data_IF_634901083468
#
_entry.id   IF_634901083468
#
_cell.length_a   1.000
_cell.length_b   1.000
_cell.length_c   1.000
_cell.angle_alpha   90.00
_cell.angle_beta   90.00
_cell.angle_gamma   90.00
#
_symmetry.space_group_name_H-M   'P 1'
#
loop_
_entity.id
_entity.type
_entity.pdbx_description
1 polymer ?
#
# COMPACT_ATOMS: atom_id res chain seq x y z
N UNK A 1 23.81 -10.04 15.24
CA UNK A 1 23.86 -9.79 13.41
C UNK A 1 22.95 -11.09 12.81
N UNK A 2 22.03 -10.82 12.37
CA UNK A 2 21.58 -11.81 11.47
C UNK A 2 22.50 -12.11 10.42
N UNK A 3 22.23 -13.26 9.04
CA UNK A 3 22.90 -13.19 8.01
C UNK A 3 22.84 -12.41 6.77
N UNK A 4 23.78 -12.00 6.78
CA UNK A 4 24.03 -11.15 5.70
C UNK A 4 22.74 -11.18 4.73
N UNK A 5 22.11 -10.34 3.72
CA UNK A 5 20.97 -10.42 2.72
C UNK A 5 21.92 -11.23 1.39
N UNK A 6 21.29 -11.86 1.16
CA UNK A 6 21.75 -11.95 -1.03
C UNK A 6 21.65 -10.66 -2.00
N UNK A 7 22.80 -10.61 -2.38
CA UNK A 7 22.63 -8.94 -3.22
C UNK A 7 21.50 -9.20 -4.43
N UNK A 8 20.73 -10.35 -4.65
CA UNK A 8 19.93 -10.27 -5.57
C UNK A 8 18.48 -9.46 -4.77
N UNK A 9 18.58 -9.27 -3.51
CA UNK A 9 17.86 -8.36 -2.77
C UNK A 9 18.48 -6.91 -2.75
N UNK A 10 19.47 -6.64 -3.69
CA UNK A 10 19.86 -5.39 -3.38
C UNK A 10 19.62 -4.81 -5.16
N UNK A 11 19.53 -3.60 -5.73
CA UNK A 11 19.69 -2.44 -6.67
C UNK A 11 20.26 -1.30 -6.40
N UNK A 12 20.95 -1.30 -7.46
CA UNK A 12 22.16 -0.14 -8.02
C UNK A 12 21.97 0.38 -8.48
N UNK A 13 21.30 1.84 -8.09
CA UNK A 13 20.97 3.05 -9.17
C UNK A 13 22.25 3.79 -9.49
N UNK A 14 22.41 2.90 -10.98
CA UNK A 14 23.59 3.69 -11.43
C UNK A 14 23.68 5.21 -11.97
N UNK A 15 22.64 5.95 -12.09
CA UNK A 15 22.68 7.41 -12.38
C UNK A 15 22.87 8.15 -10.71
N UNK A 16 22.64 7.48 -9.42
CA UNK A 16 23.08 8.14 -8.35
C UNK A 16 23.76 7.55 -7.79
N UNK A 17 25.05 6.57 -8.32
CA UNK A 17 26.38 5.81 -7.19
C UNK A 17 25.08 5.17 -6.30
N UNK A 18 24.40 4.92 -5.54
CA UNK A 18 23.18 3.99 -4.67
C UNK A 18 22.55 3.19 -5.00
N UNK A 19 23.13 2.22 -3.54
CA UNK A 19 22.31 1.31 -3.72
C UNK A 19 21.27 0.85 -2.68
N UNK A 20 20.18 0.39 -3.15
CA UNK A 20 18.90 0.43 -2.91
C UNK A 20 18.70 -1.29 -2.11
N UNK A 21 18.54 -1.01 -0.60
CA UNK A 21 18.77 -2.50 -0.14
C UNK A 21 17.54 -2.93 0.93
N UNK A 22 16.88 -3.99 1.17
CA UNK A 22 16.01 -3.48 2.69
C UNK A 22 16.96 -3.90 4.14
N UNK A 23 16.27 -3.92 5.12
CA UNK A 23 16.98 -4.03 6.34
C UNK A 23 16.47 -5.33 6.67
N UNK A 24 15.45 -6.19 6.50
CA UNK A 24 15.16 -7.27 6.23
C UNK A 24 14.87 -8.00 5.32
N UNK A 25 14.64 -9.59 5.52
CA UNK A 25 13.84 -9.81 4.31
C UNK A 25 13.02 -11.24 5.07
N UNK A 26 11.86 -11.41 4.43
CA UNK A 26 11.21 -12.76 4.95
C UNK A 26 11.23 -13.54 3.33
N UNK A 27 11.33 -14.94 4.24
CA UNK A 27 11.55 -16.26 2.90
C UNK A 27 10.68 -17.02 3.03
N UNK A 28 10.20 -17.57 2.23
CA UNK A 28 9.25 -18.69 2.44
C UNK A 28 10.25 -19.61 2.59
N UNK A 29 9.88 -20.51 3.89
CA UNK A 29 10.84 -21.63 3.77
C UNK A 29 10.65 -23.16 3.84
N UNK A 30 9.24 -22.96 3.57
CA UNK A 30 8.02 -24.67 3.09
C UNK A 30 8.73 -25.02 1.70
N UNK A 31 9.50 -24.04 0.66
CA UNK A 31 9.39 -24.70 -0.67
C UNK A 31 11.00 -24.71 -0.66
N UNK A 32 11.49 -25.91 -1.65
CA UNK A 32 13.05 -26.11 -2.20
C UNK A 32 13.28 -24.69 -3.19
N UNK A 33 12.83 -23.49 -3.84
CA UNK A 33 12.43 -22.51 -3.70
C UNK A 33 12.91 -21.34 -3.24
N UNK A 34 14.06 -20.40 -3.69
CA UNK A 34 14.49 -19.44 -2.82
C UNK A 34 13.08 -18.28 -2.76
N UNK A 35 11.83 -18.49 -2.67
CA UNK A 35 10.94 -17.67 -2.42
C UNK A 35 10.96 -16.14 -1.52
N UNK A 36 11.04 -15.35 -2.34
CA UNK A 36 11.06 -13.93 -0.88
C UNK A 36 9.47 -13.49 -1.41
N UNK A 37 9.19 -13.73 0.35
CA UNK A 37 7.85 -13.51 0.63
C UNK A 37 7.46 -11.90 0.92
N UNK A 38 8.47 -11.07 1.31
CA UNK A 38 8.37 -9.90 1.60
C UNK A 38 9.39 -9.30 1.91
N UNK A 39 9.66 -7.96 1.85
CA UNK A 39 10.51 -7.48 2.20
C UNK A 39 10.51 -6.02 3.66
N UNK A 40 11.11 -5.70 4.26
CA UNK A 40 11.41 -4.94 5.37
C UNK A 40 12.21 -3.86 5.11
N UNK A 41 11.86 -2.45 5.45
CA UNK A 41 12.86 -1.38 5.13
C UNK A 41 12.50 -0.76 6.61
N UNK A 42 13.34 -0.25 7.36
CA UNK A 42 13.09 0.02 9.02
C UNK A 42 13.80 1.56 8.10
N UNK A 43 12.90 2.55 9.23
CA UNK A 43 13.39 4.03 9.00
C UNK A 43 14.25 4.29 9.95
N UNK A 44 14.57 5.57 10.30
CA UNK A 44 14.92 6.16 11.24
C UNK A 44 14.12 7.10 12.05
N UNK A 45 13.62 7.56 13.31
CA UNK A 45 12.95 7.71 14.06
C UNK A 45 11.82 8.22 13.73
N UNK A 46 10.77 8.95 13.32
CA UNK A 46 9.96 9.21 12.92
C UNK A 46 9.67 9.89 11.45
N UNK A 47 10.58 9.75 10.44
CA UNK A 47 10.58 9.80 9.16
C UNK A 47 9.44 9.77 8.41
N UNK A 48 8.79 10.75 7.83
CA UNK A 48 7.87 10.61 6.99
C UNK A 48 7.89 9.54 5.88
N UNK A 49 7.09 8.69 5.52
CA UNK A 49 7.17 7.92 3.91
C UNK A 49 7.22 8.63 2.93
N UNK A 50 6.21 9.60 3.00
CA UNK A 50 6.10 10.58 1.70
C UNK A 50 6.93 11.21 1.27
N UNK A 51 7.18 12.06 2.15
CA UNK A 51 8.70 13.29 2.16
C UNK A 51 9.44 12.73 2.05
N UNK A 52 10.81 13.19 0.64
CA UNK A 52 11.48 13.30 0.86
C UNK A 52 12.62 13.95 1.33
N UNK A 53 13.83 13.00 1.93
CA UNK A 53 14.64 13.79 2.97
C UNK A 53 15.46 14.58 2.75
N UNK A 54 15.29 16.07 3.58
CA UNK A 54 16.38 16.64 2.87
C UNK A 54 17.68 16.63 2.76
N UNK A 55 18.59 16.40 1.21
CA UNK A 55 19.19 15.77 0.93
C UNK A 55 20.85 16.73 0.60
N UNK A 56 21.80 15.79 0.63
CA UNK A 56 23.10 15.95 0.11
C UNK A 56 23.32 16.00 -1.50
N UNK A 57 23.48 16.14 -2.26
CA UNK A 57 23.42 17.01 -3.97
C UNK A 57 23.40 15.44 -4.79
N UNK A 58 23.67 14.46 -3.96
CA UNK A 58 23.63 13.50 -5.47
C UNK A 58 23.16 12.30 -5.08
N UNK A 59 22.25 12.31 -3.75
CA UNK A 59 21.46 10.67 -3.71
C UNK A 59 20.14 11.05 -4.63
N UNK A 60 19.89 10.13 -5.18
CA UNK A 60 18.08 10.15 -5.87
C UNK A 60 17.11 10.88 -4.43
N UNK A 61 16.55 12.22 -5.21
CA UNK A 61 15.80 12.81 -4.10
C UNK A 61 14.12 12.11 -4.37
N UNK A 62 13.91 11.13 -3.53
CA UNK A 62 12.66 10.60 -3.63
C UNK A 62 12.21 10.37 -2.03
N UNK A 63 11.05 10.09 -2.06
CA UNK A 63 10.29 9.87 -0.66
C UNK A 63 10.66 8.50 -0.43
N UNK A 64 11.18 7.82 0.77
CA UNK A 64 11.16 6.42 1.16
C UNK A 64 9.86 5.41 0.49
N UNK A 65 8.92 6.20 0.78
CA UNK A 65 7.83 5.35 0.01
C UNK A 65 8.38 4.58 -1.49
N UNK A 66 8.50 6.03 -2.35
CA UNK A 66 9.17 5.82 -3.94
C UNK A 66 10.67 5.33 -3.48
N UNK A 67 11.35 5.11 -2.89
CA UNK A 67 12.63 3.96 -2.99
C UNK A 67 12.18 2.66 -2.78
N UNK A 68 11.35 2.98 -2.01
CA UNK A 68 10.90 1.12 -1.43
C UNK A 68 9.90 0.09 -2.43
N UNK A 69 9.23 0.92 -3.21
CA UNK A 69 8.45 0.47 -4.37
C UNK A 69 9.37 0.49 -5.53
N UNK A 70 10.28 0.81 -5.77
CA UNK A 70 11.58 0.92 -6.67
C UNK A 70 12.30 -0.46 -6.33
N UNK A 71 12.78 -0.20 -5.38
CA UNK A 71 13.28 -2.06 -4.61
C UNK A 71 12.45 -3.05 -5.05
N UNK A 72 11.15 -2.72 -4.32
CA UNK A 72 10.28 -4.17 -4.34
C UNK A 72 10.37 -4.71 -5.85
N UNK A 73 9.67 -3.63 -6.64
CA UNK A 73 9.92 -4.09 -8.22
C UNK A 73 11.21 -4.75 -9.29
N UNK A 74 12.30 -4.13 -8.56
CA UNK A 74 13.48 -4.59 -9.18
C UNK A 74 14.19 -5.88 -8.24
N UNK A 75 13.93 -6.08 -7.20
CA UNK A 75 13.86 -7.57 -6.31
C UNK A 75 12.67 -8.11 -6.82
N UNK A 76 11.71 -8.02 -7.78
CA UNK A 76 10.41 -9.22 -7.79
C UNK A 76 9.68 -9.54 -6.71
N UNK A 77 10.11 -8.48 -5.80
CA UNK A 77 8.88 -9.65 -4.42
C UNK A 77 8.23 -8.20 -4.13
N UNK A 78 7.09 -8.52 -4.78
CA UNK A 78 5.74 -7.23 -4.69
C UNK A 78 5.37 -7.02 -3.84
N UNK A 79 5.90 -7.46 -2.09
CA UNK A 79 5.55 -7.07 -1.01
C UNK A 79 6.22 -6.66 0.08
N UNK A 80 6.39 -5.66 0.62
CA UNK A 80 6.58 -4.95 1.34
C UNK A 80 6.53 -4.40 2.84
N UNK A 81 7.11 -4.09 3.96
CA UNK A 81 6.65 -3.11 5.20
C UNK A 81 7.74 -2.15 4.81
N UNK A 82 7.15 -0.98 5.15
CA UNK A 82 7.95 0.36 6.21
C UNK A 82 7.50 0.55 6.90
N UNK A 83 8.77 0.56 7.76
CA UNK A 83 8.33 0.26 9.49
C UNK A 83 9.48 1.73 10.11
N UNK A 84 8.82 2.37 10.99
CA UNK A 84 9.00 3.57 11.64
C UNK A 84 8.76 3.52 13.28
N UNK A 85 9.49 4.89 13.71
CA UNK A 85 8.62 4.77 15.32
C UNK A 85 7.44 4.67 15.73
N UNK A 86 6.84 5.44 14.53
CA UNK A 86 4.76 5.93 14.33
C UNK A 86 3.95 5.06 13.68
N UNK A 87 4.72 4.34 12.47
CA UNK A 87 3.76 3.57 11.41
C UNK A 87 4.29 2.25 10.93
N UNK A 88 3.50 1.78 10.67
CA UNK A 88 3.88 0.64 9.83
C UNK A 88 3.04 0.26 8.44
N UNK A 89 3.72 0.67 7.37
CA UNK A 89 2.96 0.55 6.09
C UNK A 89 3.13 -0.58 5.12
N UNK A 90 2.04 -1.65 4.66
CA UNK A 90 2.56 -2.34 4.20
C UNK A 90 2.40 -2.03 2.89
N UNK A 91 3.08 -1.94 1.79
CA UNK A 91 3.36 -1.68 0.38
C UNK A 91 3.85 -2.45 -0.25
N UNK A 92 2.17 -2.53 -1.56
CA UNK A 92 2.33 -4.12 -2.58
C UNK A 92 2.70 -3.38 -3.87
N UNK A 93 3.73 -3.62 -4.32
CA UNK A 93 4.14 -3.02 -5.52
C UNK A 93 4.75 -3.46 -6.91
N UNK A 94 4.13 -4.51 -7.34
CA UNK A 94 4.09 -5.68 -8.65
C UNK A 94 4.84 -4.74 -10.06
N UNK A 95 5.89 -5.83 -10.41
CA UNK A 95 6.52 -4.99 -11.83
C UNK A 95 5.17 -5.04 -12.63
N UNK A 96 5.40 -3.67 -13.22
CA UNK A 96 4.47 -3.27 -14.57
C UNK A 96 3.52 -2.69 -14.03
N UNK A 97 2.79 -2.71 -13.02
CA UNK A 97 1.43 -1.99 -12.33
C UNK A 97 1.73 -1.42 -11.52
N UNK A 98 0.64 -0.79 -10.79
CA UNK A 98 0.75 0.51 -9.70
C UNK A 98 1.25 -0.27 -8.67
N UNK A 99 0.90 0.38 -7.70
CA UNK A 99 1.19 0.16 -6.23
C UNK A 99 0.25 0.80 -5.40
N UNK A 100 0.13 0.16 -4.18
CA UNK A 100 -0.68 0.54 -3.44
C UNK A 100 -0.28 0.04 -2.16
N UNK A 101 -0.76 0.89 -0.82
CA UNK A 101 -0.32 0.41 0.16
C UNK A 101 -1.72 0.68 1.74
N UNK A 102 -1.25 0.51 2.74
CA UNK A 102 -2.01 0.21 3.92
C UNK A 102 -0.74 0.76 5.32
N UNK A 103 -1.68 2.49 5.69
CA UNK A 103 -0.84 2.47 6.95
C UNK A 103 -1.54 2.73 7.84
N UNK A 104 -0.64 1.60 9.04
CA UNK A 104 -1.39 1.34 10.31
C UNK A 104 -0.20 2.64 11.52
N UNK A 105 -1.00 3.27 12.25
CA UNK A 105 -0.59 4.17 12.54
C UNK A 105 -0.57 3.55 14.26
N UNK A 106 1.07 3.26 14.76
CA UNK A 106 0.92 2.76 16.39
C UNK A 106 0.15 3.44 17.39
N UNK A 107 0.27 4.35 17.33
CA UNK A 107 -0.48 5.57 18.24
C UNK A 107 -2.11 5.07 17.98
N UNK A 108 -2.44 5.33 17.41
CA UNK A 108 -4.27 5.26 17.15
C UNK A 108 -4.30 3.34 17.40
N UNK A 109 -3.56 2.43 16.91
CA UNK A 109 -3.78 1.26 17.01
C UNK A 109 -3.70 0.62 19.13
N UNK A 110 -2.67 1.37 19.63
CA UNK A 110 -2.92 1.13 21.28
C UNK A 110 -4.18 1.87 21.64
N UNK A 111 -4.97 2.55 21.21
CA UNK A 111 -6.08 3.14 21.99
C UNK A 111 -7.09 2.10 21.52
N UNK A 112 -8.31 2.41 22.39
CA UNK A 112 -9.22 1.49 22.56
C UNK A 112 -10.12 1.58 21.34
N UNK A 113 -10.42 2.05 21.07
CA UNK A 113 -10.88 2.44 19.25
C UNK A 113 -10.15 2.20 18.07
N UNK A 114 -8.87 1.82 18.71
CA UNK A 114 -7.60 0.81 17.25
C UNK A 114 -7.63 -0.22 17.67
N UNK A 115 -8.49 -1.34 18.40
CA UNK A 115 -8.49 -2.60 18.56
C UNK A 115 -8.42 -3.01 16.82
N UNK A 116 -9.30 -2.93 16.30
CA UNK A 116 -10.17 -3.07 14.90
C UNK A 116 -8.77 -2.94 13.49
N UNK A 117 -8.12 -1.83 14.13
CA UNK A 117 -6.64 -1.99 13.32
C UNK A 117 -5.35 -2.38 13.58
N UNK A 118 -4.98 -2.67 14.44
CA UNK A 118 -3.85 -3.58 15.16
C UNK A 118 -4.64 -4.98 15.08
N UNK A 119 -6.09 -5.77 15.03
CA UNK A 119 -6.93 -6.85 14.77
C UNK A 119 -6.34 -7.46 12.71
N UNK A 120 -6.74 -5.81 12.55
CA UNK A 120 -6.47 -6.02 10.75
C UNK A 120 -4.83 -6.14 10.41
N UNK A 121 -4.39 -5.64 11.15
CA UNK A 121 -2.70 -6.10 10.72
C UNK A 121 -2.04 -7.08 11.30
N UNK A 122 -2.59 -7.39 12.31
CA UNK A 122 -2.02 -8.67 12.95
C UNK A 122 -2.91 -9.90 11.72
N UNK A 123 -3.86 -9.74 11.81
CA UNK A 123 -4.39 -10.99 10.47
C UNK A 123 -3.61 -10.70 9.51
N UNK A 124 -3.88 -9.84 9.26
CA UNK A 124 -2.76 -9.62 7.51
C UNK A 124 -0.96 -10.24 7.35
N UNK A 125 -0.55 -10.03 8.44
CA UNK A 125 0.78 -10.52 9.14
C UNK A 125 0.74 -11.81 10.05
N UNK A 126 -0.22 -12.43 10.08
CA UNK A 126 -0.34 -13.77 10.78
C UNK A 126 0.99 -14.83 10.08
N UNK A 127 1.29 -15.64 11.15
CA UNK A 127 2.40 -16.64 10.52
C UNK A 127 1.41 -17.49 9.53
N UNK A 128 0.42 -17.93 9.64
CA UNK A 128 -0.55 -18.74 8.94
C UNK A 128 -0.64 -18.08 7.94
N UNK A 129 -1.13 -16.73 7.33
CA UNK A 129 -0.95 -15.99 6.03
C UNK A 129 0.66 -15.98 5.47
N UNK A 130 1.47 -15.50 5.59
CA UNK A 130 2.80 -16.14 5.36
C UNK A 130 3.28 -16.98 5.41
N UNK A 131 2.97 -18.19 5.78
CA UNK A 131 3.45 -19.55 5.59
C UNK A 131 3.20 -20.43 5.56
N UNK A 132 1.58 -20.70 6.26
CA UNK A 132 0.92 -21.69 6.46
C UNK A 132 0.00 -22.35 5.34
N UNK A 133 -0.34 -21.43 4.94
CA UNK A 133 -1.71 -21.79 3.68
C UNK A 133 -1.11 -21.81 2.49
N UNK A 134 -1.95 -22.09 1.63
CA UNK A 134 -1.64 -22.64 -0.10
C UNK A 134 -1.11 -21.20 -0.78
N UNK A 135 -0.06 -21.16 -1.57
CA UNK A 135 0.18 -19.79 -2.11
C UNK A 135 -0.97 -19.16 -2.75
N UNK A 136 -2.27 -19.35 -3.24
CA UNK A 136 -2.96 -18.34 -3.74
C UNK A 136 -3.37 -17.37 -2.76
N UNK A 137 -4.01 -17.91 -0.86
CA UNK A 137 -4.14 -17.22 -0.18
C UNK A 137 -2.82 -16.56 0.57
N UNK A 138 -2.11 -17.00 0.30
CA UNK A 138 -0.81 -15.90 0.83
C UNK A 138 -0.95 -14.76 0.67
N UNK A 139 -0.53 -13.88 1.36
CA UNK A 139 -0.20 -12.44 1.27
C UNK A 139 -0.16 -11.82 0.17
N UNK A 140 1.07 -11.84 -0.62
CA UNK A 140 1.08 -11.28 -1.99
C UNK A 140 -0.17 -11.28 -2.44
N UNK A 141 -0.73 -13.01 -2.47
CA UNK A 141 -1.64 -13.65 -3.67
C UNK A 141 -3.21 -12.76 -3.51
N UNK A 142 -3.56 -12.28 -1.88
CA UNK A 142 -5.01 -11.75 -1.79
C UNK A 142 -4.49 -10.17 -2.03
N UNK A 143 -3.34 -9.32 -1.73
CA UNK A 143 -2.46 -8.16 -2.25
C UNK A 143 -3.19 -8.34 -4.02
N UNK A 144 -3.16 -9.36 -4.61
CA UNK A 144 -2.70 -9.11 -5.81
C UNK A 144 -4.39 -9.51 -6.54
N UNK A 145 -5.30 -10.28 -5.80
CA UNK A 145 -7.16 -10.38 -6.29
C UNK A 145 -7.17 -9.05 -5.72
N UNK A 146 -7.56 -8.68 -4.03
CA UNK A 146 -8.14 -7.71 -4.27
C UNK A 146 -7.60 -6.13 -5.21
N UNK A 147 -6.57 -6.42 -5.95
CA UNK A 147 -5.93 -5.09 -6.75
C UNK A 147 -7.33 -5.20 -8.16
N UNK A 148 -7.23 -6.42 -8.48
CA UNK A 148 -8.26 -7.11 -10.17
C UNK A 148 -9.28 -6.47 -9.67
N UNK A 149 -10.31 -6.74 -8.43
CA UNK A 149 -11.57 -6.47 -8.01
C UNK A 149 -11.98 -4.55 -7.89
N UNK A 150 -10.94 -4.03 -7.52
CA UNK A 150 -10.55 -2.81 -7.80
C UNK A 150 -10.92 -2.16 -9.22
N UNK A 151 -9.58 -2.73 -9.88
CA UNK A 151 -10.09 -2.15 -11.10
C UNK A 151 -11.08 -2.45 -12.04
N UNK A 152 -11.91 -3.69 -11.67
CA UNK A 152 -13.21 -4.18 -12.28
C UNK A 152 -14.41 -2.83 -12.11
N UNK A 153 -14.14 -2.54 -10.60
CA UNK A 153 -15.00 -1.77 -9.93
C UNK A 153 -15.27 0.06 -10.14
N UNK A 154 -13.83 0.49 -10.65
CA UNK A 154 -13.55 1.37 -11.26
C UNK A 154 -13.99 2.00 -12.44
N UNK A 155 -14.59 0.58 -13.18
CA UNK A 155 -15.36 0.83 -14.86
C UNK A 155 -16.34 1.55 -14.21
N UNK A 156 -16.22 3.02 -15.16
CA UNK A 156 -17.61 3.64 -15.21
C UNK A 156 -18.79 3.09 -16.06
N UNK A 157 -19.57 2.69 -15.47
CA UNK A 157 -21.04 2.04 -15.83
C UNK A 157 -21.20 2.94 -17.39
N UNK A 158 -21.18 2.66 -18.44
CA UNK A 158 -21.53 4.03 -19.41
C UNK A 158 -23.17 3.84 -19.38
N UNK A 159 -23.61 5.40 -18.68
CA UNK A 159 -24.62 5.52 -19.21
C UNK A 159 -25.93 5.99 -17.92
N UNK A 160 -25.36 5.58 -16.78
CA UNK A 160 -26.93 5.72 -15.81
C UNK A 160 -26.86 6.64 -14.71
N UNK A 161 -25.46 7.25 -14.76
CA UNK A 161 -25.41 8.14 -13.41
C UNK A 161 -25.56 9.85 -13.86
N UNK A 162 -26.11 10.16 -15.01
CA UNK A 162 -26.89 11.56 -15.00
C UNK A 162 -28.03 11.79 -15.22
N UNK A 163 -29.07 10.31 -15.44
CA UNK A 163 -30.58 10.71 -15.47
C UNK A 163 -31.09 10.56 -13.90
N UNK A 164 -30.44 10.38 -13.11
CA UNK A 164 -31.14 9.84 -11.84
C UNK A 164 -30.29 11.54 -10.93
N UNK A 165 -29.87 12.70 -11.17
CA UNK A 165 -29.85 13.80 -10.61
C UNK A 165 -30.95 14.76 -11.68
N UNK A 166 -31.45 14.64 -12.32
CA UNK A 166 -32.60 15.52 -13.32
C UNK A 166 -33.65 15.69 -12.77
N UNK A 167 -34.42 14.24 -12.25
CA UNK A 167 -35.17 14.23 -11.87
C UNK A 167 -36.06 14.91 -10.69
N UNK A 168 -35.12 15.14 -9.52
CA UNK A 168 -35.02 16.30 -8.24
C UNK A 168 -35.74 17.67 -8.56
N UNK A 169 -35.13 17.91 -9.62
CA UNK A 169 -34.58 19.59 -9.90
C UNK A 169 -36.35 20.44 -10.60
N UNK A 170 -36.94 19.11 -11.15
CA UNK A 170 -38.29 19.49 -11.96
C UNK A 170 -39.47 19.88 -10.98
N UNK A 171 -39.45 19.50 -9.83
CA UNK A 171 -40.27 19.41 -8.91
C UNK A 171 -40.76 20.74 -8.27
N UNK A 172 -39.55 21.69 -8.08
CA UNK A 172 -39.83 23.16 -7.53
C UNK A 172 -40.01 24.35 -7.89
N UNK A 173 -41.36 24.39 -8.42
CA UNK A 173 -41.76 25.56 -9.32
C UNK A 173 -42.56 26.27 -7.91
N UNK A 174 -41.80 27.53 -8.01
CA UNK A 174 -42.73 27.80 -6.80
C UNK A 174 -44.31 28.48 -7.34
N UNK A 175 -44.78 28.28 -5.85
CA UNK A 175 -46.60 28.37 -6.27
C UNK A 175 -47.24 29.55 -6.76
N UNK A 176 -47.95 30.01 -7.58
CA UNK A 176 -48.15 31.50 -7.61
C UNK A 176 -49.76 31.56 -7.21
N UNK A 177 -49.03 32.80 -5.89
CA UNK A 177 -50.14 33.68 -5.61
C UNK A 177 -51.05 33.54 -6.36
N UNK A 178 -52.50 33.55 -4.98
CA UNK A 178 -53.66 33.75 -5.87
C UNK A 178 -54.07 35.41 -5.70
N UNK A 179 -55.00 35.39 -6.30
CA UNK A 179 -55.10 36.94 -6.90
C UNK A 179 -56.31 37.44 -5.62
N UNK A 180 -56.33 38.59 -5.03
CA UNK A 180 -56.61 39.42 -4.46
C UNK A 180 -57.91 40.02 -4.92
N UNK A 181 -58.84 39.56 -4.69
CA UNK A 181 -60.56 40.36 -4.63
C UNK A 181 -60.44 41.76 -3.74
N UNK A 182 -60.62 42.65 -4.79
CA UNK A 182 -61.28 43.93 -4.39
C UNK A 182 -63.04 43.48 -4.11
#
# INVERSE_FOLDING_TARGET
QGPALPDSLQFYLRDYGETLKPTYALRDSTQDGFDWLLLIQELPGVQDFDIAPPVGTRQWQASPQARFERLLRETKVPAGLLVNRHSIRLVYAPRGETSGFLTFRIPEMIQVAGRPLFAALDMLLSSDRLFVVDKEEQLPAILAARRKYQNVSSTPLPGQGMAALDAPLRGFQPGRAPPTRR
#
